data_IF_213495221249
#
_entry.id   IF_213495221249
#
_cell.length_a   1.000
_cell.length_b   1.000
_cell.length_c   1.000
_cell.angle_alpha   90.00
_cell.angle_beta   90.00
_cell.angle_gamma   90.00
#
_symmetry.space_group_name_H-M   'P 1'
#
loop_
_entity.id
_entity.type
_entity.pdbx_description
1 polymer ?
#
# COMPACT_ATOMS: atom_id res chain seq x y z
N UNK A 1 -19.28 -0.96 17.92
CA UNK A 1 -18.24 -2.21 17.69
C UNK A 1 -16.70 -1.67 17.75
N UNK A 2 -16.70 -2.56 16.47
CA UNK A 2 -15.00 -2.02 15.43
C UNK A 2 -14.29 -0.89 15.94
N UNK A 3 -15.26 0.20 15.88
CA UNK A 3 -14.86 1.65 15.60
C UNK A 3 -14.02 1.75 17.09
N UNK A 4 -15.40 1.26 18.20
CA UNK A 4 -15.29 1.98 19.54
C UNK A 4 -13.57 0.97 20.11
N UNK A 5 -13.74 -0.36 19.88
CA UNK A 5 -12.84 -0.94 20.03
C UNK A 5 -11.30 -0.84 19.86
N UNK A 6 -10.98 -0.40 18.72
CA UNK A 6 -9.74 0.76 17.95
C UNK A 6 -9.54 1.97 19.12
N UNK A 7 -10.83 2.65 19.53
CA UNK A 7 -10.80 4.23 19.84
C UNK A 7 -10.33 3.66 21.57
N UNK A 8 -10.81 2.37 21.99
CA UNK A 8 -10.03 2.19 23.76
C UNK A 8 -9.03 1.59 23.57
N UNK A 9 -8.37 1.14 22.59
CA UNK A 9 -7.12 0.43 22.54
C UNK A 9 -6.02 1.53 22.17
N UNK A 10 -6.60 2.94 21.18
CA UNK A 10 -5.73 3.51 20.66
C UNK A 10 -5.59 4.92 22.52
N UNK A 11 -6.50 4.82 22.83
CA UNK A 11 -6.96 5.23 24.29
C UNK A 11 -5.80 4.52 25.35
N UNK A 12 -6.08 3.33 25.23
CA UNK A 12 -5.15 2.39 25.93
C UNK A 12 -3.52 2.24 26.12
N UNK A 13 -3.19 2.00 24.56
CA UNK A 13 -1.71 2.12 23.91
C UNK A 13 -1.24 3.66 24.22
N UNK A 14 -1.45 4.71 24.17
CA UNK A 14 -1.13 6.22 25.00
C UNK A 14 -1.19 5.71 26.15
N UNK A 15 -1.79 5.58 26.91
CA UNK A 15 -1.55 4.99 28.79
C UNK A 15 -0.68 4.59 29.12
N UNK A 16 -0.35 3.32 28.50
CA UNK A 16 1.01 2.78 28.47
C UNK A 16 2.05 3.31 27.77
N UNK A 17 2.22 4.53 27.35
CA UNK A 17 3.06 5.38 26.48
C UNK A 17 4.00 4.95 25.06
N UNK A 18 3.20 4.50 24.87
CA UNK A 18 2.79 3.56 23.68
C UNK A 18 2.43 5.11 22.35
N UNK A 19 3.01 5.56 21.39
CA UNK A 19 2.83 6.54 20.26
C UNK A 19 1.95 5.55 19.40
N UNK A 20 0.67 6.14 19.24
CA UNK A 20 -0.02 5.41 17.38
C UNK A 20 0.58 6.44 16.86
N UNK A 21 0.76 5.73 15.50
CA UNK A 21 0.84 6.27 14.44
C UNK A 21 0.25 6.38 13.07
N UNK A 22 -0.70 5.53 13.56
CA UNK A 22 -1.65 5.37 12.36
C UNK A 22 -3.11 4.07 12.82
N UNK A 23 -4.03 4.02 12.42
CA UNK A 23 -5.06 2.98 12.49
C UNK A 23 -5.78 2.78 11.81
N UNK A 24 -6.17 1.95 11.46
CA UNK A 24 -7.51 1.54 9.81
C UNK A 24 -8.80 1.34 11.15
N UNK A 25 -9.15 0.07 10.16
CA UNK A 25 -10.77 -0.28 10.80
C UNK A 25 -10.76 -1.34 11.47
N UNK A 26 -9.77 -2.08 11.54
CA UNK A 26 -9.26 -3.08 12.05
C UNK A 26 -7.81 -3.66 12.70
N UNK A 27 -6.76 -2.58 12.42
CA UNK A 27 -5.48 -2.31 12.25
C UNK A 27 -4.87 -1.19 13.28
N UNK A 28 -3.87 -1.30 14.04
CA UNK A 28 -2.87 0.20 14.53
C UNK A 28 -1.76 -0.11 13.87
N UNK A 29 -1.21 0.46 13.93
CA UNK A 29 0.39 0.78 13.89
C UNK A 29 0.60 2.11 15.31
N UNK A 30 1.64 1.10 15.80
CA UNK A 30 2.28 1.55 16.74
C UNK A 30 3.51 1.68 17.05
N UNK A 31 4.41 2.51 17.50
CA UNK A 31 5.87 2.68 18.26
C UNK A 31 6.21 1.38 18.76
N UNK A 32 7.09 0.88 17.79
CA UNK A 32 7.54 -0.84 18.69
C UNK A 32 8.65 -0.79 19.70
N UNK A 33 7.57 -1.09 20.79
CA UNK A 33 8.85 -1.51 22.01
C UNK A 33 8.00 -3.13 22.48
N UNK A 34 8.98 -3.76 22.34
CA UNK A 34 8.36 -5.46 22.59
C UNK A 34 7.37 -5.20 23.86
N UNK A 35 8.29 -5.34 24.79
CA UNK A 35 7.46 -5.23 26.21
C UNK A 35 5.86 -4.95 26.31
N UNK A 36 6.37 -3.59 25.96
CA UNK A 36 4.75 -2.49 25.93
C UNK A 36 3.74 -3.19 24.92
N UNK A 37 4.08 -3.91 23.83
CA UNK A 37 3.24 -4.55 22.64
C UNK A 37 2.98 -5.69 23.07
N UNK A 38 3.67 -6.41 23.65
CA UNK A 38 3.38 -7.71 24.47
C UNK A 38 2.19 -7.57 25.31
N UNK A 39 2.27 -5.77 26.61
CA UNK A 39 1.34 -6.08 27.58
C UNK A 39 -0.15 -5.19 26.81
N UNK A 40 0.14 -4.78 25.89
CA UNK A 40 -1.14 -4.05 25.12
C UNK A 40 -2.15 -5.46 24.45
N UNK A 41 -1.42 -6.16 23.61
CA UNK A 41 -1.92 -7.71 23.16
C UNK A 41 -3.14 -8.02 24.53
N UNK A 42 -2.01 -8.50 25.78
CA UNK A 42 -2.18 -9.12 26.91
C UNK A 42 -3.80 -8.50 27.43
N UNK A 43 -3.38 -7.19 27.15
CA UNK A 43 -4.58 -6.42 27.67
C UNK A 43 -5.72 -6.24 26.90
N UNK A 44 -6.07 -6.83 25.55
CA UNK A 44 -6.68 -6.61 24.18
C UNK A 44 -7.22 -7.63 24.95
N UNK A 45 -6.93 -8.84 24.79
CA UNK A 45 -6.82 -10.60 25.08
C UNK A 45 -8.09 -10.32 26.65
N UNK A 46 -7.67 -9.55 27.64
CA UNK A 46 -7.94 -10.09 28.51
C UNK A 46 -9.09 -9.13 29.09
N UNK A 47 -9.10 -7.78 28.27
CA UNK A 47 -10.35 -6.53 28.40
C UNK A 47 -11.05 -6.88 27.65
N UNK A 48 -10.62 -6.43 26.39
CA UNK A 48 -11.79 -7.01 25.31
C UNK A 48 -12.21 -8.07 24.77
N UNK A 49 -11.71 -9.04 24.73
CA UNK A 49 -11.83 -10.43 24.35
C UNK A 49 -11.78 -10.67 23.30
N UNK A 50 -11.01 -9.88 22.96
CA UNK A 50 -10.97 -10.20 21.13
C UNK A 50 -9.12 -10.57 20.91
N UNK A 51 -8.35 -11.55 19.97
CA UNK A 51 -7.32 -11.92 19.40
C UNK A 51 -6.82 -11.03 18.47
N UNK A 52 -5.70 -9.84 19.09
CA UNK A 52 -4.95 -9.67 18.63
C UNK A 52 -3.42 -9.76 18.34
N UNK A 53 -2.41 -9.91 17.24
CA UNK A 53 -1.34 -9.94 17.01
C UNK A 53 -0.86 -8.85 16.75
N UNK A 54 1.04 -9.47 16.76
CA UNK A 54 1.91 -8.49 16.17
C UNK A 54 1.61 -9.31 14.58
N UNK A 55 1.45 -8.68 13.61
CA UNK A 55 1.59 -8.78 12.10
C UNK A 55 3.01 -8.39 11.68
N UNK A 56 3.59 -7.40 11.83
CA UNK A 56 4.62 -7.28 11.28
C UNK A 56 5.19 -6.34 12.13
N UNK A 57 6.27 -5.86 11.78
CA UNK A 57 7.73 -4.98 12.09
C UNK A 57 8.01 -4.13 11.13
N UNK A 58 7.94 -2.93 11.03
CA UNK A 58 8.45 -2.05 10.32
C UNK A 58 9.67 -0.98 10.18
N UNK A 59 10.71 -1.22 9.83
CA UNK A 59 11.93 0.25 10.07
C UNK A 59 11.12 1.01 9.72
N UNK A 60 11.08 1.40 8.48
CA UNK A 60 9.91 2.56 7.86
C UNK A 60 9.04 2.78 7.15
N UNK A 61 7.86 3.37 7.18
CA UNK A 61 6.67 3.41 6.67
C UNK A 61 6.10 4.79 5.97
N UNK A 62 5.89 4.49 5.05
CA UNK A 62 4.73 5.88 4.71
C UNK A 62 3.43 5.43 4.33
N UNK A 63 2.74 6.46 4.62
CA UNK A 63 1.08 6.59 4.84
C UNK A 63 0.53 7.41 3.58
N UNK A 64 -0.56 7.13 3.10
CA UNK A 64 -1.10 8.42 2.11
C UNK A 64 -2.29 9.13 2.84
N UNK A 65 -2.70 10.23 2.52
CA UNK A 65 -3.90 10.56 3.47
C UNK A 65 -5.48 9.77 2.82
N UNK A 66 -4.99 8.49 2.17
CA UNK A 66 -6.47 7.86 1.62
C UNK A 66 -5.69 6.47 2.80
N UNK A 67 -7.10 5.97 3.62
CA UNK A 67 -7.13 5.07 4.24
C UNK A 67 -7.14 3.65 3.28
N UNK A 68 -6.17 2.98 4.03
CA UNK A 68 -6.19 1.44 3.30
C UNK A 68 -5.17 1.39 2.35
N UNK A 69 -3.80 2.44 2.26
CA UNK A 69 -3.07 2.82 1.25
C UNK A 69 -1.41 3.54 1.86
N UNK A 70 -0.71 2.49 2.11
CA UNK A 70 0.55 2.39 2.55
C UNK A 70 1.60 1.61 1.98
N UNK A 71 2.71 2.29 1.70
CA UNK A 71 4.04 0.72 1.99
C UNK A 71 4.94 1.10 2.98
N UNK A 72 5.65 -0.29 3.76
CA UNK A 72 6.43 -0.34 4.32
C UNK A 72 7.58 -1.28 3.95
N UNK A 73 8.81 -1.10 4.65
CA UNK A 73 9.83 -1.62 4.50
C UNK A 73 9.88 -2.52 5.88
N UNK A 74 9.86 -3.71 5.56
CA UNK A 74 10.53 -4.66 7.31
C UNK A 74 11.59 -4.86 7.73
N UNK A 75 11.98 -5.42 8.56
CA UNK A 75 13.22 -5.57 9.56
C UNK A 75 14.12 -6.65 8.72
N UNK A 76 13.34 -7.50 7.42
CA UNK A 76 13.70 -8.32 6.68
C UNK A 76 14.07 -7.80 5.58
N UNK A 77 13.97 -6.37 5.06
CA UNK A 77 14.46 -5.78 4.10
C UNK A 77 12.87 -6.02 3.22
N UNK A 78 12.36 -6.56 3.29
CA UNK A 78 10.58 -7.16 2.15
C UNK A 78 10.04 -5.62 2.42
N UNK A 79 9.60 -5.47 1.30
CA UNK A 79 8.59 -4.13 0.73
C UNK A 79 7.41 -4.77 1.04
N UNK A 80 6.43 -4.62 2.11
CA UNK A 80 5.01 -4.49 2.14
C UNK A 80 4.44 -3.20 1.51
N UNK A 81 3.28 -3.27 0.57
CA UNK A 81 2.70 -2.35 -0.03
C UNK A 81 1.01 -2.84 0.19
N UNK A 82 0.39 -1.90 0.34
CA UNK A 82 -1.05 -1.98 0.58
C UNK A 82 -2.02 -1.03 -0.28
N UNK A 83 -2.90 -1.22 -0.88
CA UNK A 83 -3.65 -0.89 -1.72
C UNK A 83 -2.85 0.62 -2.77
N UNK A 84 -1.79 0.46 -2.66
CA UNK A 84 -1.11 1.09 -4.10
C UNK A 84 -1.23 0.59 -5.48
N UNK A 85 -0.85 1.14 -6.28
CA UNK A 85 -0.72 0.89 -7.72
C UNK A 85 0.09 -0.11 -8.32
N UNK A 86 1.13 -0.27 -7.54
CA UNK A 86 2.13 -1.64 -8.12
C UNK A 86 1.39 -3.00 -7.51
N UNK A 87 0.75 -3.01 -6.74
CA UNK A 87 -0.35 -4.42 -6.56
C UNK A 87 -1.80 -4.46 -7.59
N UNK A 88 -1.78 -3.60 -7.96
CA UNK A 88 -3.07 -3.39 -8.81
C UNK A 88 -3.14 -4.47 -10.59
N UNK A 89 -3.75 -4.89 -10.55
CA UNK A 89 -3.88 -5.97 -11.99
C UNK A 89 -4.11 -4.96 -13.37
N UNK A 90 -4.39 -3.97 -12.93
CA UNK A 90 -5.10 -2.60 -14.45
C UNK A 90 -4.21 -1.96 -14.50
N UNK A 91 -3.00 -2.03 -14.17
CA UNK A 91 -2.12 -1.30 -14.27
C UNK A 91 -0.96 -1.94 -15.41
N UNK A 92 0.37 -1.58 -16.05
CA UNK A 92 0.76 -1.63 -16.65
C UNK A 92 2.09 -2.02 -16.16
N UNK A 93 2.90 -3.36 -16.55
CA UNK A 93 4.34 -3.48 -15.56
C UNK A 93 4.99 -2.13 -15.61
N UNK A 94 5.17 -1.38 -16.77
CA UNK A 94 6.40 -0.76 -16.14
C UNK A 94 5.81 0.30 -15.27
N UNK A 95 4.71 0.76 -15.20
CA UNK A 95 4.12 1.20 -13.97
C UNK A 95 4.20 1.18 -12.56
N UNK A 96 3.81 -0.13 -12.07
CA UNK A 96 4.17 -1.48 -11.27
C UNK A 96 5.44 -1.18 -10.85
N UNK A 97 6.23 -1.61 -11.42
CA UNK A 97 8.08 -1.33 -11.57
C UNK A 97 8.51 -0.12 -11.11
N UNK A 98 7.88 0.78 -11.74
CA UNK A 98 8.00 2.34 -11.51
C UNK A 98 7.88 2.54 -10.01
N UNK A 99 6.38 2.26 -9.51
CA UNK A 99 6.50 2.34 -8.09
C UNK A 99 7.21 1.68 -7.26
N UNK A 100 7.67 0.12 -7.47
CA UNK A 100 8.03 -0.32 -6.54
C UNK A 100 9.41 -0.55 -6.30
N UNK A 101 10.07 0.17 -7.38
CA UNK A 101 11.64 0.78 -7.25
C UNK A 101 11.69 2.24 -6.56
N UNK A 102 10.59 3.10 -6.72
CA UNK A 102 10.34 4.16 -6.25
C UNK A 102 10.27 4.24 -4.66
N UNK A 103 9.51 3.21 -3.95
CA UNK A 103 9.07 2.99 -3.08
C UNK A 103 10.52 2.26 -2.15
N UNK A 104 11.36 1.25 -2.62
CA UNK A 104 12.51 1.63 -2.70
C UNK A 104 13.91 2.08 -1.70
N UNK A 105 13.63 3.00 -2.96
CA UNK A 105 14.53 4.50 -2.27
C UNK A 105 14.01 4.72 -1.78
N UNK A 106 12.81 5.36 -1.75
CA UNK A 106 12.15 6.30 -0.56
C UNK A 106 12.23 5.60 0.61
N UNK A 107 11.78 4.19 1.11
CA UNK A 107 12.19 3.31 2.44
C UNK A 107 13.19 2.98 2.91
N UNK A 108 14.33 3.28 1.71
CA UNK A 108 15.53 2.67 1.80
C UNK A 108 16.37 3.92 2.32
N UNK A 109 17.37 4.00 2.08
CA UNK A 109 18.89 5.21 2.13
C UNK A 109 18.90 6.19 1.08
N UNK A 110 17.74 6.19 0.17
CA UNK A 110 17.73 6.77 -1.02
C UNK A 110 17.63 8.35 -1.13
N UNK A 111 18.49 9.21 -1.45
CA UNK A 111 18.40 10.83 -1.20
C UNK A 111 17.48 10.99 -1.66
N UNK A 112 16.99 12.18 -2.08
CA UNK A 112 15.97 13.30 -2.70
C UNK A 112 16.27 13.17 -4.35
N UNK A 113 17.48 13.51 -4.60
CA UNK A 113 18.64 13.06 -5.71
C UNK A 113 18.27 11.99 -6.48
N UNK A 114 18.51 10.72 -5.55
CA UNK A 114 18.05 9.57 -6.36
C UNK A 114 17.17 9.52 -6.74
N UNK A 115 16.12 9.62 -5.79
CA UNK A 115 14.33 9.63 -6.26
C UNK A 115 13.97 10.42 -7.57
N UNK A 116 14.48 12.01 -7.55
CA UNK A 116 13.80 12.94 -8.90
C UNK A 116 14.61 12.05 -10.14
N UNK A 117 16.20 11.89 -9.95
CA UNK A 117 17.06 11.25 -10.90
C UNK A 117 16.18 10.04 -11.53
N UNK A 118 15.70 8.95 -10.74
CA UNK A 118 15.08 7.76 -10.88
C UNK A 118 13.64 7.92 -11.48
N UNK A 119 12.85 9.11 -11.17
CA UNK A 119 12.01 9.56 -11.62
C UNK A 119 11.69 10.10 -13.19
N UNK A 120 13.02 11.12 -13.07
CA UNK A 120 13.12 11.62 -14.51
C UNK A 120 14.36 10.63 -15.83
N UNK A 121 14.73 9.88 -15.46
CA UNK A 121 15.13 8.80 -16.13
C UNK A 121 13.78 7.70 -16.73
N UNK A 122 13.42 7.03 -15.80
CA UNK A 122 11.64 6.61 -16.19
C UNK A 122 10.82 7.49 -16.82
N UNK A 123 10.76 8.39 -17.00
CA UNK A 123 9.52 9.35 -17.64
C UNK A 123 10.30 9.62 -18.90
N UNK A 124 11.56 9.55 -18.96
CA UNK A 124 12.30 9.91 -20.32
C UNK A 124 12.05 8.53 -21.60
N UNK A 125 12.54 7.56 -20.73
CA UNK A 125 12.55 5.99 -21.23
C UNK A 125 11.23 5.94 -22.16
N UNK A 126 10.29 6.21 -21.13
CA UNK A 126 8.82 6.42 -21.69
C UNK A 126 8.71 7.22 -23.28
N UNK A 127 8.92 8.37 -22.74
CA UNK A 127 8.80 9.27 -24.06
C UNK A 127 9.74 9.13 -25.37
N UNK A 128 10.91 8.56 -25.04
CA UNK A 128 11.90 8.36 -25.99
C UNK A 128 11.62 6.87 -26.60
N UNK A 129 10.54 6.14 -26.37
CA UNK A 129 10.09 4.86 -26.31
C UNK A 129 11.09 3.56 -26.35
N UNK A 130 11.86 4.12 -25.66
CA UNK A 130 12.89 2.75 -25.23
C UNK A 130 12.60 1.96 -24.17
N UNK A 131 11.39 1.48 -24.55
CA UNK A 131 10.51 0.23 -22.83
C UNK A 131 9.85 -0.27 -23.80
N UNK A 132 10.30 -1.61 -23.59
CA UNK A 132 9.61 -2.84 -24.26
C UNK A 132 8.11 -2.86 -24.16
N UNK A 133 7.21 -2.59 -25.51
CA UNK A 133 5.74 -2.34 -25.34
C UNK A 133 5.25 -3.42 -24.60
N UNK A 134 5.39 -4.56 -24.49
CA UNK A 134 4.73 -5.98 -23.38
C UNK A 134 4.35 -5.00 -22.15
N UNK A 135 5.87 -4.60 -21.67
CA UNK A 135 5.42 -4.11 -20.35
C UNK A 135 4.68 -2.63 -20.14
N UNK A 136 3.76 -2.03 -21.32
CA UNK A 136 2.73 -0.89 -21.38
C UNK A 136 1.37 -1.52 -21.64
N UNK A 137 1.20 -2.57 -21.38
CA UNK A 137 -0.06 -3.89 -21.71
C UNK A 137 -0.88 -3.67 -20.75
N UNK A 138 -1.95 -2.95 -20.77
CA UNK A 138 -3.29 -3.32 -19.60
C UNK A 138 -4.33 -3.56 -20.00
N UNK A 139 -4.24 -4.60 -18.68
CA UNK A 139 -5.22 -5.24 -18.70
C UNK A 139 -6.61 -4.91 -18.07
N UNK A 140 -7.80 -5.46 -18.37
CA UNK A 140 -9.05 -4.62 -18.39
C UNK A 140 -10.30 -6.08 -18.76
N UNK A 141 -10.86 -6.34 -17.26
CA UNK A 141 -11.78 -7.68 -17.70
C UNK A 141 -13.33 -7.01 -17.90
N UNK A 142 -13.67 -7.43 -18.88
CA UNK A 142 -15.21 -6.83 -19.10
C UNK A 142 -15.52 -8.05 -18.52
N UNK A 143 -16.93 -7.55 -18.06
CA UNK A 143 -17.54 -8.41 -16.70
C UNK A 143 -19.39 -8.03 -17.18
N UNK A 144 -19.24 -7.07 -18.74
CA UNK A 144 -21.07 -7.10 -18.69
C UNK A 144 -20.70 -7.69 -20.14
N UNK A 145 -21.97 -7.52 -20.89
CA UNK A 145 -22.11 -7.24 -22.70
C UNK A 145 -21.85 -5.77 -22.74
N UNK A 146 -20.83 -5.66 -24.11
CA UNK A 146 -20.77 -4.43 -24.40
C UNK A 146 -21.49 -3.10 -24.34
N UNK A 147 -22.61 -3.61 -24.98
CA UNK A 147 -23.66 -3.23 -24.70
C UNK A 147 -24.59 -2.38 -23.61
N UNK A 148 -23.67 -2.68 -22.62
CA UNK A 148 -24.51 -2.73 -21.35
C UNK A 148 -23.78 -1.66 -20.73
N UNK A 149 -22.41 -1.38 -21.43
CA UNK A 149 -21.76 -0.27 -20.51
C UNK A 149 -21.87 1.08 -21.42
N UNK A 150 -22.49 1.95 -19.75
CA UNK A 150 -22.97 3.45 -19.87
C UNK A 150 -21.64 4.18 -20.45
N UNK A 151 -20.73 3.82 -20.08
CA UNK A 151 -19.45 4.47 -20.54
C UNK A 151 -18.03 3.84 -21.08
N UNK A 152 -18.05 4.07 -22.56
CA UNK A 152 -17.22 3.44 -23.17
C UNK A 152 -15.99 3.56 -23.08
N UNK A 153 -15.19 3.20 -21.94
CA UNK A 153 -13.57 2.66 -21.65
C UNK A 153 -12.95 2.97 -22.85
N UNK A 154 -11.54 2.58 -23.16
CA UNK A 154 -10.58 2.39 -23.73
C UNK A 154 -10.93 0.62 -24.21
N UNK A 155 -10.44 0.20 -23.29
CA UNK A 155 -11.25 -1.36 -23.34
C UNK A 155 -11.90 -2.17 -23.72
N UNK A 156 -13.42 -0.95 -23.77
CA UNK A 156 -14.47 -1.45 -23.89
C UNK A 156 -14.62 -1.58 -25.91
N UNK A 157 -13.64 0.13 -26.43
CA UNK A 157 -13.95 0.65 -27.45
C UNK A 157 -13.13 -0.43 -27.63
N UNK A 158 -11.67 -0.83 -27.74
CA UNK A 158 -10.65 -2.01 -28.44
C UNK A 158 -11.90 -3.31 -28.36
N UNK A 159 -12.19 -3.68 -27.34
CA UNK A 159 -13.09 -5.05 -27.57
C UNK A 159 -13.98 -5.33 -28.70
N UNK A 160 -15.18 -3.81 -28.52
CA UNK A 160 -16.00 -3.58 -30.10
C UNK A 160 -15.68 -3.82 -30.93
N UNK A 161 -14.71 -3.88 -31.30
CA UNK A 161 -13.68 -3.87 -32.74
C UNK A 161 -12.98 -5.40 -33.14
N UNK A 162 -13.18 -6.18 -32.27
CA UNK A 162 -12.43 -7.12 -32.48
C UNK A 162 -13.58 -8.26 -32.25
N UNK A 163 -15.15 -8.00 -32.35
CA UNK A 163 -16.01 -8.89 -32.46
C UNK A 163 -17.27 -7.98 -33.93
#
# INVERSE_FOLDING_TARGET
>A
LGREVIKETVKKANEMGLTVIYGDTDSLFIEYTSKKVDDLLGWIEKDLRLEAKLEKVYEKVVFTEAKKRYAGLTEENELDVVGLEMIRRDWCDYARETQGELLRIVLGDGGLDEVLNYVKDRSSKLKRREIDPRKLIIWEKITRLLEDYVAKGAHITVAAQLV
#
